data_IF_474505086858
#
_entry.id   IF_474505086858
#
_cell.length_a   1.000
_cell.length_b   1.000
_cell.length_c   1.000
_cell.angle_alpha   90.00
_cell.angle_beta   90.00
_cell.angle_gamma   90.00
#
_symmetry.space_group_name_H-M   'P 1'
#
loop_
_entity.id
_entity.type
_entity.pdbx_description
1 polymer ?
#
# COMPACT_ATOMS: atom_id res chain seq x y z
N UNK A 1 14.46 -13.16 36.63
CA UNK A 1 13.96 -13.29 35.11
C UNK A 1 14.96 -11.92 34.61
N UNK A 2 16.12 -12.19 34.18
CA UNK A 2 16.74 -10.80 33.76
C UNK A 2 16.90 -10.92 32.59
N UNK A 3 16.11 -9.65 31.36
CA UNK A 3 16.34 -9.74 30.35
C UNK A 3 17.85 -9.64 29.61
N UNK A 4 18.04 -10.41 28.79
CA UNK A 4 19.28 -10.11 28.19
C UNK A 4 20.00 -9.12 27.15
N UNK A 5 20.01 -8.04 26.81
CA UNK A 5 19.66 -7.10 26.02
C UNK A 5 20.46 -7.51 24.56
N UNK A 6 21.47 -8.73 24.30
CA UNK A 6 22.10 -8.98 23.58
C UNK A 6 21.48 -9.83 22.17
N UNK A 7 20.48 -10.07 22.55
CA UNK A 7 20.28 -11.26 21.38
C UNK A 7 19.23 -10.88 20.26
N UNK A 8 19.09 -9.79 20.39
CA UNK A 8 18.26 -8.98 19.50
C UNK A 8 19.22 -8.28 18.52
N UNK A 9 20.57 -8.66 18.09
CA UNK A 9 21.22 -7.97 17.50
C UNK A 9 22.13 -9.64 16.52
N UNK A 10 22.02 -10.67 17.14
CA UNK A 10 22.38 -11.60 17.34
C UNK A 10 22.63 -12.04 15.77
N UNK A 11 21.17 -11.80 15.04
CA UNK A 11 20.31 -12.30 13.64
C UNK A 11 20.42 -11.71 12.42
N UNK A 12 21.29 -10.82 12.94
CA UNK A 12 21.33 -9.62 11.87
C UNK A 12 20.27 -8.96 11.01
N UNK A 13 18.85 -8.64 12.54
CA UNK A 13 18.17 -8.24 12.05
C UNK A 13 17.74 -6.59 11.60
N UNK A 14 19.13 -5.88 11.87
CA UNK A 14 19.03 -4.65 11.51
C UNK A 14 19.20 -4.74 10.07
N UNK A 15 20.18 -5.73 9.46
CA UNK A 15 20.86 -5.10 8.00
C UNK A 15 19.23 -6.32 7.05
N UNK A 16 18.69 -7.06 7.35
CA UNK A 16 17.27 -7.58 6.99
C UNK A 16 16.19 -6.50 6.87
N UNK A 17 16.25 -5.54 7.98
CA UNK A 17 15.39 -4.34 8.14
C UNK A 17 15.58 -3.50 7.48
N UNK A 18 16.94 -2.67 7.00
CA UNK A 18 17.61 -2.21 6.04
C UNK A 18 16.84 -2.00 4.77
N UNK A 19 17.50 -4.12 4.57
CA UNK A 19 17.02 -4.20 3.10
C UNK A 19 15.53 -4.27 2.63
N UNK A 20 15.12 -4.18 3.70
CA UNK A 20 13.29 -4.79 3.72
C UNK A 20 12.77 -3.29 3.51
N UNK A 21 13.60 -2.10 4.12
CA UNK A 21 13.10 -0.55 4.26
C UNK A 21 13.67 -0.18 2.73
N UNK A 22 14.75 -0.21 2.40
CA UNK A 22 15.36 0.00 0.97
C UNK A 22 13.93 -0.23 -0.02
N UNK A 23 14.15 -1.38 -0.27
CA UNK A 23 13.25 -1.85 -1.37
C UNK A 23 11.52 -1.24 -1.03
N UNK A 24 11.33 -1.21 0.15
CA UNK A 24 9.77 -0.89 0.81
C UNK A 24 9.35 0.86 -0.04
N UNK A 25 10.56 1.36 0.22
CA UNK A 25 10.41 2.87 0.07
C UNK A 25 10.43 3.52 -1.25
N UNK A 26 11.26 2.40 -2.28
CA UNK A 26 11.04 1.95 -3.78
C UNK A 26 9.37 2.13 -4.36
N UNK A 27 8.74 1.44 -3.66
CA UNK A 27 7.31 1.20 -3.53
C UNK A 27 6.36 2.48 -3.53
N UNK A 28 6.59 3.33 -2.84
CA UNK A 28 5.91 4.82 -2.67
C UNK A 28 6.26 5.39 -3.31
N UNK A 29 7.15 5.33 -4.54
CA UNK A 29 6.77 6.04 -5.59
C UNK A 29 6.06 6.02 -6.91
N UNK A 30 5.78 7.04 -7.92
CA UNK A 30 5.19 6.75 -8.92
C UNK A 30 5.24 5.98 -10.06
N UNK A 31 6.07 5.08 -10.19
CA UNK A 31 6.27 4.08 -11.36
C UNK A 31 6.38 2.84 -10.25
N UNK A 32 6.28 2.34 -9.65
CA UNK A 32 5.99 1.09 -9.10
C UNK A 32 4.58 0.31 -9.34
N UNK A 33 4.25 -0.82 -10.01
CA UNK A 33 3.18 -1.79 -9.99
C UNK A 33 1.95 -1.50 -8.97
N UNK A 34 0.71 -1.48 -9.43
CA UNK A 34 -0.41 -1.40 -8.12
C UNK A 34 0.01 -2.44 -6.87
N UNK A 35 0.58 -3.45 -7.32
CA UNK A 35 0.24 -4.62 -5.78
C UNK A 35 1.98 -4.39 -5.28
N UNK A 36 2.80 -3.56 -5.77
CA UNK A 36 4.40 -3.89 -5.10
C UNK A 36 4.10 -3.31 -3.77
N UNK A 37 3.54 -2.46 -3.36
CA UNK A 37 3.58 -1.77 -2.08
C UNK A 37 2.99 -2.50 -1.15
N UNK A 38 1.94 -4.07 -1.42
CA UNK A 38 1.15 -5.00 -1.04
C UNK A 38 2.51 -5.96 -0.73
N UNK A 39 2.83 -6.27 -1.85
CA UNK A 39 3.61 -7.15 -1.60
C UNK A 39 5.93 -6.67 -0.96
N UNK A 40 5.66 -5.38 -0.88
CA UNK A 40 6.64 -5.18 0.25
C UNK A 40 5.93 -5.17 1.55
N UNK A 41 4.78 -4.91 1.92
CA UNK A 41 4.44 -5.25 3.19
C UNK A 41 4.00 -6.54 3.71
N UNK A 42 3.85 -7.27 2.57
CA UNK A 42 4.29 -8.61 2.94
C UNK A 42 5.41 -9.26 3.41
N UNK A 43 6.54 -8.85 2.40
CA UNK A 43 7.92 -8.87 3.30
C UNK A 43 8.22 -8.35 4.53
N UNK A 44 7.87 -7.44 5.15
CA UNK A 44 7.94 -6.85 6.55
C UNK A 44 7.20 -7.54 7.41
N UNK A 45 6.26 -7.87 6.96
CA UNK A 45 4.99 -9.33 8.10
C UNK A 45 5.90 -10.54 7.90
N UNK A 46 6.11 -10.71 6.96
CA UNK A 46 7.31 -12.37 7.00
C UNK A 46 8.75 -12.00 7.72
N UNK A 47 9.28 -10.24 7.59
CA UNK A 47 10.59 -10.66 8.21
C UNK A 47 9.68 -10.59 9.82
N UNK A 48 9.00 -9.67 10.19
CA UNK A 48 8.55 -9.38 11.53
C UNK A 48 8.02 -11.10 12.48
N UNK A 49 7.68 -11.90 11.93
CA UNK A 49 7.26 -13.26 12.41
C UNK A 49 8.21 -13.73 12.23
N UNK A 50 9.79 -14.11 11.29
CA UNK A 50 11.08 -14.57 11.49
C UNK A 50 11.54 -13.47 13.28
N UNK A 51 11.59 -12.46 14.00
CA UNK A 51 11.38 -11.73 14.78
C UNK A 51 10.47 -11.61 15.58
N UNK A 52 10.02 -12.82 16.53
CA UNK A 52 9.15 -13.29 16.92
C UNK A 52 7.82 -12.57 16.77
N UNK A 53 7.25 -12.79 15.77
CA UNK A 53 5.42 -12.19 15.16
C UNK A 53 6.03 -10.73 16.17
N UNK A 54 6.84 -9.59 15.82
CA UNK A 54 7.28 -8.37 16.47
C UNK A 54 5.63 -7.33 15.98
N UNK A 55 4.76 -7.39 17.30
CA UNK A 55 3.23 -6.52 16.91
C UNK A 55 4.01 -5.03 16.71
N UNK A 56 5.11 -4.46 16.47
CA UNK A 56 5.18 -3.48 16.14
C UNK A 56 5.47 -2.90 15.02
N UNK A 57 6.25 -4.23 14.19
CA UNK A 57 6.40 -4.17 13.25
C UNK A 57 5.46 -4.79 12.21
N UNK A 58 4.34 -5.30 12.42
CA UNK A 58 3.12 -5.72 11.75
C UNK A 58 2.43 -4.39 11.71
N UNK A 59 2.07 -3.90 12.85
CA UNK A 59 1.46 -2.58 13.02
C UNK A 59 1.94 -1.78 11.31
N UNK A 60 3.75 -1.34 11.71
CA UNK A 60 3.75 -0.75 10.64
C UNK A 60 3.93 -0.62 9.38
N UNK A 61 4.30 -2.25 9.15
CA UNK A 61 3.66 -3.31 7.92
C UNK A 61 1.87 -2.50 7.22
N UNK A 62 1.38 -2.89 8.34
CA UNK A 62 -0.49 -2.36 8.39
C UNK A 62 -0.43 -0.55 7.86
N UNK A 63 0.26 -0.08 8.61
CA UNK A 63 0.32 1.38 8.12
C UNK A 63 0.72 1.71 6.79
N UNK A 64 2.35 1.14 6.34
CA UNK A 64 2.87 1.04 4.98
C UNK A 64 1.65 0.74 3.92
N UNK A 65 1.12 -0.42 4.13
CA UNK A 65 0.52 -0.76 2.78
C UNK A 65 -1.10 0.03 2.91
N UNK A 66 -1.20 0.81 3.60
CA UNK A 66 -1.68 1.54 3.74
C UNK A 66 -1.30 3.34 3.32
N UNK A 67 -0.26 3.52 3.22
CA UNK A 67 0.21 4.40 3.23
C UNK A 67 0.20 5.30 1.76
N UNK A 68 -0.26 6.12 1.14
CA UNK A 68 -0.47 6.93 0.04
C UNK A 68 0.46 6.45 -0.61
N UNK A 69 0.32 6.40 -1.99
CA UNK A 69 1.58 6.51 -2.92
C UNK A 69 1.78 7.77 -3.88
N UNK A 70 2.53 7.97 -4.33
CA UNK A 70 3.09 9.51 -5.04
C UNK A 70 2.26 9.21 -6.16
N UNK A 71 1.79 10.54 -6.75
CA UNK A 71 1.31 10.91 -7.64
C UNK A 71 1.86 11.58 -8.27
N UNK A 72 2.63 12.02 -9.34
CA UNK A 72 2.95 13.36 -9.99
C UNK A 72 1.95 13.84 -11.08
N UNK A 73 1.35 13.05 -11.63
CA UNK A 73 0.15 13.67 -12.38
C UNK A 73 -0.91 14.12 -11.93
N UNK A 74 -1.25 13.88 -10.33
CA UNK A 74 -2.34 14.31 -9.87
C UNK A 74 -3.41 13.47 -10.12
N UNK A 75 -3.33 12.01 -10.64
CA UNK A 75 -4.14 11.08 -10.84
C UNK A 75 -4.48 9.98 -9.33
N UNK A 76 -5.29 9.19 -8.84
CA UNK A 76 -5.65 8.46 -8.08
C UNK A 76 -4.41 7.35 -8.71
N UNK A 77 -4.00 6.14 -7.99
CA UNK A 77 -3.41 5.32 -8.04
C UNK A 77 -4.32 3.82 -8.10
N UNK A 78 -3.91 3.18 -9.20
CA UNK A 78 -4.55 2.16 -8.90
C UNK A 78 -4.05 1.00 -7.80
N UNK A 79 -5.51 0.53 -7.09
CA UNK A 79 -5.30 -0.69 -6.22
C UNK A 79 -4.92 -1.73 -6.44
N UNK A 80 -4.13 -2.28 -5.89
CA UNK A 80 -3.78 -3.73 -6.09
C UNK A 80 -5.04 -4.85 -5.85
N UNK A 81 -5.30 -5.57 -7.11
CA UNK A 81 -6.36 -6.75 -7.34
C UNK A 81 -6.18 -7.96 -7.03
N UNK A 82 -5.03 -8.20 -5.89
CA UNK A 82 -4.59 -9.50 -5.65
C UNK A 82 -5.25 -9.25 -4.17
N UNK A 83 -5.16 -10.64 -3.65
CA UNK A 83 -5.38 -10.82 -2.70
C UNK A 83 -3.63 -11.20 -1.37
N UNK A 84 -3.30 -10.40 -0.56
CA UNK A 84 -2.11 -10.23 0.27
C UNK A 84 -1.95 -11.75 0.03
N UNK A 85 -0.54 -11.97 1.11
CA UNK A 85 0.31 -13.25 0.96
C UNK A 85 -0.61 -13.32 2.80
N UNK A 86 0.06 -12.73 3.23
CA UNK A 86 -0.34 -12.52 5.13
C UNK A 86 -1.52 -12.07 5.31
N UNK A 87 -2.11 -12.90 6.56
CA UNK A 87 -4.14 -12.65 6.31
C UNK A 87 -3.98 -11.23 7.39
N UNK A 88 -2.63 -10.86 8.03
CA UNK A 88 -2.54 -8.99 8.88
C UNK A 88 -2.84 -8.01 7.83
N UNK A 89 -2.57 -8.48 6.57
CA UNK A 89 -2.68 -7.27 5.19
C UNK A 89 -4.86 -7.37 5.25
N UNK A 90 -5.58 -8.15 5.50
CA UNK A 90 -6.68 -8.21 4.09
C UNK A 90 -7.18 -7.38 4.69
N UNK A 91 -7.77 -7.05 3.61
CA UNK A 91 -9.00 -5.63 3.66
C UNK A 91 -8.21 -4.58 3.67
N UNK A 92 -6.55 -4.57 3.70
CA UNK A 92 -5.99 -2.85 3.48
C UNK A 92 -5.80 -3.07 2.30
N UNK A 93 -5.50 -1.80 1.93
CA UNK A 93 -5.52 -0.73 0.78
C UNK A 93 -4.81 0.27 1.02
N UNK A 94 -3.68 0.88 -0.12
CA UNK A 94 -3.38 2.86 -0.03
C UNK A 94 -4.53 3.20 -0.01
N UNK A 95 -4.76 4.57 1.02
CA UNK A 95 -5.01 6.13 0.80
C UNK A 95 -4.69 6.42 -0.28
N UNK A 96 -5.08 7.77 -1.07
CA UNK A 96 -4.90 8.48 -1.72
C UNK A 96 -4.40 9.47 -1.09
N UNK A 97 -3.81 10.64 -1.73
CA UNK A 97 -3.46 11.85 -1.22
C UNK A 97 -4.70 13.01 -1.97
N UNK A 98 -4.94 13.58 -1.31
CA UNK A 98 -5.82 14.75 -1.51
C UNK A 98 -5.30 15.71 -2.86
N UNK A 99 -4.37 15.93 -3.65
CA UNK A 99 -3.81 16.26 -4.54
C UNK A 99 -4.04 15.27 -5.79
N UNK A 100 -4.79 13.97 -5.45
CA UNK A 100 -5.01 13.02 -6.32
C UNK A 100 -6.62 13.12 -6.70
N UNK A 101 -6.70 12.74 -8.10
CA UNK A 101 -7.88 12.84 -8.43
C UNK A 101 -9.14 12.03 -8.40
N UNK A 102 -10.14 12.34 -7.37
CA UNK A 102 -11.59 11.34 -7.26
C UNK A 102 -12.08 10.98 -8.46
N UNK A 103 -11.52 11.40 -9.72
CA UNK A 103 -12.25 10.87 -10.60
C UNK A 103 -11.86 10.10 -11.85
N UNK A 104 -10.39 10.07 -11.51
CA UNK A 104 -9.50 9.82 -12.95
C UNK A 104 -7.82 9.01 -11.97
N UNK A 105 -7.84 7.96 -12.41
CA UNK A 105 -6.99 6.84 -11.76
C UNK A 105 -5.83 6.90 -12.95
N UNK A 106 -4.49 6.63 -12.88
CA UNK A 106 -3.41 6.13 -13.90
C UNK A 106 -3.67 5.28 -14.40
N UNK A 107 -3.21 5.76 -16.12
CA UNK A 107 -3.91 4.66 -16.84
C UNK A 107 -5.00 5.19 -17.54
N UNK A 108 -6.20 6.16 -17.19
CA UNK A 108 -7.06 6.53 -17.53
C UNK A 108 -8.40 6.09 -17.42
N UNK A 109 -7.99 5.13 -15.53
CA UNK A 109 -9.51 4.79 -15.50
C UNK A 109 -10.04 5.60 -14.70
N UNK A 110 -11.99 5.11 -14.85
CA UNK A 110 -12.18 5.63 -13.85
C UNK A 110 -13.29 5.05 -12.75
N UNK A 111 -13.43 5.56 -11.77
CA UNK A 111 -14.13 5.15 -10.55
C UNK A 111 -15.06 3.81 -11.14
N UNK A 112 -14.62 2.51 -10.62
CA UNK A 112 -15.77 1.75 -10.70
C UNK A 112 -14.99 0.64 -11.46
N UNK A 113 -14.50 0.51 -12.68
CA UNK A 113 -13.24 -0.02 -13.41
C UNK A 113 -12.25 -0.74 -12.24
N UNK A 114 -11.64 -2.11 -13.07
CA UNK A 114 -11.01 -3.07 -12.13
C UNK A 114 -9.64 -2.01 -12.07
N UNK A 115 -9.23 -2.64 -10.75
CA UNK A 115 -7.90 -1.42 -10.32
C UNK A 115 -8.61 -0.18 -9.97
N UNK A 116 -10.02 -0.19 -9.37
CA UNK A 116 -10.52 1.33 -9.16
C UNK A 116 -11.31 0.86 -7.71
N UNK A 117 -11.84 -0.02 -7.42
CA UNK A 117 -11.95 -0.36 -6.63
C UNK A 117 -11.51 -1.75 -5.68
N UNK A 118 -11.13 -1.38 -4.26
CA UNK A 118 -10.14 -2.17 -3.40
C UNK A 118 -10.23 -3.81 -3.65
N UNK A 119 -9.18 -4.77 -3.40
CA UNK A 119 -9.49 -5.98 -3.94
C UNK A 119 -10.62 -6.54 -2.48
N UNK A 120 -11.25 -6.97 -3.07
CA UNK A 120 -12.20 -7.62 -2.08
C UNK A 120 -13.63 -7.42 -1.42
N UNK A 121 -13.65 -5.81 -2.34
CA UNK A 121 -14.91 -4.71 -2.50
C UNK A 121 -15.63 -4.90 -3.77
N UNK A 122 -16.94 -4.49 -3.33
CA UNK A 122 -17.34 -4.19 -4.75
C UNK A 122 -17.90 -2.83 -5.09
N UNK A 123 -17.72 -1.71 -3.80
CA UNK A 123 -18.49 -0.37 -4.09
C UNK A 123 -17.10 0.41 -4.24
N UNK A 124 -17.14 1.68 -4.55
CA UNK A 124 -16.37 3.10 -4.79
C UNK A 124 -16.33 3.26 -3.30
N UNK A 125 -14.98 3.45 -3.45
CA UNK A 125 -15.06 4.07 -2.00
C UNK A 125 -15.38 5.79 -1.49
N UNK A 126 -16.31 5.82 -0.23
CA UNK A 126 -16.93 7.28 0.09
C UNK A 126 -16.58 7.10 1.50
N UNK A 127 -15.90 8.56 1.68
CA UNK A 127 -15.49 9.30 0.76
C UNK A 127 -13.90 8.66 -0.16
N UNK A 128 -13.83 9.50 -1.56
CA UNK A 128 -12.83 8.72 -2.31
C UNK A 128 -11.29 9.14 -1.87
N UNK A 129 -10.62 8.14 -1.68
CA UNK A 129 -9.25 8.15 -1.42
C UNK A 129 -8.97 7.55 0.43
N UNK A 130 -10.50 7.81 1.12
CA UNK A 130 -10.05 6.83 1.92
C UNK A 130 -9.57 5.33 2.40
N UNK A 131 -9.17 5.03 3.70
CA UNK A 131 -8.50 3.93 3.85
C UNK A 131 -9.04 3.58 5.03
N UNK A 132 -8.46 2.37 5.98
CA UNK A 132 -9.01 1.82 7.21
C UNK A 132 -8.25 2.53 8.16
N UNK A 133 -6.74 3.27 7.84
CA UNK A 133 -6.28 3.89 8.52
C UNK A 133 -6.45 5.03 8.96
N UNK A 134 -7.38 6.05 7.94
CA UNK A 134 -7.79 7.01 7.80
C UNK A 134 -9.33 7.37 6.84
N UNK A 135 -10.65 6.88 7.19
CA UNK A 135 -11.97 6.54 7.13
C UNK A 135 -12.30 8.12 6.84
N UNK A 136 -11.95 9.27 7.23
CA UNK A 136 -12.51 10.17 6.96
C UNK A 136 -11.98 10.81 5.65
N UNK A 137 -11.26 10.15 4.84
CA UNK A 137 -11.12 10.91 3.58
C UNK A 137 -9.34 11.12 2.89
N UNK A 138 -9.18 11.80 1.69
CA UNK A 138 -7.69 11.07 1.50
C UNK A 138 -6.90 12.23 2.60
N UNK A 139 -5.56 11.44 2.07
CA UNK A 139 -4.40 12.25 3.32
C UNK A 139 -3.96 13.13 2.44
N UNK A 140 -3.78 14.34 3.66
CA UNK A 140 -3.25 15.91 3.41
C UNK A 140 -1.97 15.67 2.17
N UNK A 141 -1.30 16.51 1.39
CA UNK A 141 -0.22 16.47 0.17
C UNK A 141 0.87 16.78 1.36
N UNK A 142 2.07 15.93 1.10
CA UNK A 142 3.10 16.39 2.07
C UNK A 142 2.96 15.35 3.50
N UNK A 143 1.84 14.46 3.87
CA UNK A 143 1.66 14.20 5.08
C UNK A 143 1.62 12.66 5.34
N UNK A 144 2.55 12.12 6.26
CA UNK A 144 2.53 10.35 6.09
C UNK A 144 1.13 10.17 7.05
N UNK A 145 1.12 8.57 6.94
CA UNK A 145 0.03 8.18 7.52
C UNK A 145 0.61 7.95 9.03
N UNK A 146 1.86 7.67 9.12
CA UNK A 146 2.67 7.53 10.28
C UNK A 146 2.41 9.15 11.29
N UNK A 147 2.21 9.79 10.76
CA UNK A 147 2.05 11.68 11.85
C UNK A 147 0.78 11.15 11.50
N UNK A 148 -0.41 10.97 11.15
CA UNK A 148 -1.55 11.82 11.73
C UNK A 148 -1.65 10.05 12.76
N UNK A 149 -1.58 8.54 12.42
CA UNK A 149 -2.06 7.78 13.15
C UNK A 149 -1.06 6.84 13.81
N UNK A 150 -1.04 5.98 14.81
CA UNK A 150 -0.65 4.60 15.40
C UNK A 150 -1.35 3.67 14.68
N UNK A 151 -2.79 3.72 14.61
CA UNK A 151 -3.42 2.79 14.71
C UNK A 151 -3.96 2.47 12.84
N UNK A 152 -3.74 1.24 12.50
CA UNK A 152 -3.74 0.43 11.02
C UNK A 152 -5.36 0.58 10.55
N UNK A 153 -6.10 0.77 11.98
CA UNK A 153 -7.72 0.54 11.54
C UNK A 153 -8.15 -0.72 11.43
N UNK A 154 -7.37 -2.21 11.77
CA UNK A 154 -7.48 -3.05 12.22
C UNK A 154 -7.45 -3.61 13.90
N UNK A 155 -8.77 -4.04 13.96
CA UNK A 155 -8.62 -4.29 15.28
C UNK A 155 -7.56 -5.34 15.76
N UNK A 156 -6.86 -5.24 16.45
CA UNK A 156 -5.79 -6.03 17.20
C UNK A 156 -6.10 -7.28 17.29
N UNK A 157 -7.10 -7.78 17.66
CA UNK A 157 -7.99 -8.74 17.93
C UNK A 157 -8.66 -10.08 17.11
N UNK A 158 -8.42 -10.98 16.64
CA UNK A 158 -8.66 -12.14 16.36
C UNK A 158 -10.46 -11.93 14.70
N UNK A 159 -9.29 -12.47 13.60
CA UNK A 159 -10.38 -13.50 12.64
C UNK A 159 -11.87 -12.89 12.93
N UNK A 160 -12.75 -12.41 12.53
CA UNK A 160 -13.94 -11.97 12.09
C UNK A 160 -14.23 -11.32 10.70
N UNK A 161 -14.97 -11.62 10.21
CA UNK A 161 -14.93 -10.87 8.79
C UNK A 161 -15.28 -9.75 7.89
N UNK A 162 -14.97 -8.91 7.42
CA UNK A 162 -16.02 -7.49 7.25
C UNK A 162 -17.61 -7.52 6.75
N UNK A 163 -17.99 -6.67 8.02
CA UNK A 163 -19.39 -5.99 8.13
C UNK A 163 -20.04 -5.89 9.18
N UNK A 164 -20.70 -4.55 8.89
CA UNK A 164 -21.09 -3.67 9.64
C UNK A 164 -20.97 -2.74 9.88
N UNK A 165 -20.74 -1.35 9.57
CA UNK A 165 -21.06 0.03 10.47
C UNK A 165 -21.58 1.01 9.37
N UNK A 166 -22.97 0.90 8.83
CA UNK A 166 -24.03 1.90 8.00
C UNK A 166 -24.98 1.16 7.95
N UNK A 167 -25.75 0.94 9.00
CA UNK A 167 -27.68 0.83 9.40
C UNK A 167 -28.07 2.26 8.74
N UNK A 168 -28.74 2.12 7.73
CA UNK A 168 -30.27 2.46 8.14
C UNK A 168 -30.88 1.85 6.83
N UNK A 169 -32.12 1.18 7.51
CA UNK A 169 -33.47 0.42 7.25
C UNK A 169 -33.94 0.92 5.76
N UNK A 170 -34.49 -0.26 4.91
CA UNK A 170 -35.95 -0.73 5.27
C UNK A 170 -35.95 -2.19 4.84
N UNK A 171 -37.12 -2.43 5.19
CA UNK A 171 -38.06 -4.34 4.92
C UNK A 171 -38.23 -4.43 3.37
N UNK A 172 -37.63 -5.92 2.94
CA UNK A 172 -38.12 -6.69 2.57
C UNK A 172 -38.02 -7.68 1.73
N UNK A 173 -38.41 -9.30 2.15
CA UNK A 173 -39.02 -10.53 1.72
C UNK A 173 -38.36 -11.19 0.70
N UNK A 174 -37.76 -12.44 0.85
CA UNK A 174 -37.99 -13.45 0.19
C UNK A 174 -36.93 -14.15 -0.77
N UNK A 175 -36.77 -15.45 -1.09
CA UNK A 175 -35.37 -16.20 -1.34
C UNK A 175 -35.41 -17.05 -2.79
N UNK A 176 -34.35 -16.95 -3.71
CA UNK A 176 -34.49 -17.27 -4.65
C UNK A 176 -33.02 -18.29 -4.41
N UNK A 177 -33.19 -19.64 -4.82
CA UNK A 177 -32.00 -20.65 -5.20
C UNK A 177 -31.64 -20.78 -6.95
N UNK A 178 -30.44 -20.53 -6.97
CA UNK A 178 -29.70 -20.94 -7.98
C UNK A 178 -28.41 -21.88 -7.65
N UNK A 179 -28.52 -23.02 -8.71
CA UNK A 179 -27.61 -24.10 -9.31
C UNK A 179 -26.81 -23.13 -9.43
N UNK A 180 -25.45 -24.28 -9.26
CA UNK A 180 -23.68 -24.58 -9.22
C UNK A 180 -23.92 -24.88 -10.57
N UNK A 181 -23.07 -24.44 -12.00
CA UNK A 181 -22.80 -24.98 -13.36
C UNK A 181 -21.30 -24.71 -13.43
N UNK A 182 -20.41 -25.68 -12.88
CA UNK A 182 -18.96 -26.03 -13.04
C UNK A 182 -19.07 -26.28 -14.82
N UNK A 183 -17.98 -25.12 -15.51
CA UNK A 183 -17.43 -25.19 -16.71
C UNK A 183 -15.90 -25.28 -16.46
N UNK A 184 -15.51 -26.17 -16.61
CA UNK A 184 -14.24 -26.30 -17.16
C UNK A 184 -13.94 -26.05 -18.76
N UNK A 185 -13.00 -25.24 -18.51
CA UNK A 185 -12.30 -25.10 -19.83
C UNK A 185 -10.70 -24.88 -19.78
N UNK A 186 -10.46 -25.88 -20.93
CA UNK A 186 -8.70 -25.94 -21.10
C UNK A 186 -7.80 -24.85 -21.40
N UNK A 187 -6.56 -24.73 -20.98
CA UNK A 187 -5.61 -24.10 -21.21
C UNK A 187 -5.01 -24.50 -22.58
N UNK A 188 -4.55 -22.94 -23.28
CA UNK A 188 -4.27 -23.31 -24.89
C UNK A 188 -2.47 -22.56 -24.25
N UNK A 189 -1.62 -23.13 -25.30
CA UNK A 189 -0.20 -23.24 -25.19
C UNK A 189 0.65 -21.75 -25.69
N UNK A 190 1.84 -21.76 -24.85
CA UNK A 190 2.92 -20.53 -25.21
C UNK A 190 3.19 -20.73 -26.69
N UNK A 191 3.01 -19.43 -27.33
CA UNK A 191 3.92 -19.17 -28.35
C UNK A 191 4.87 -18.11 -28.22
N UNK A 192 6.08 -18.38 -28.29
CA UNK A 192 7.00 -17.27 -28.36
C UNK A 192 7.05 -16.82 -29.93
N UNK A 193 7.26 -15.41 -30.47
CA UNK A 193 7.50 -15.08 -31.10
C UNK A 193 7.97 -13.75 -30.41
N UNK A 194 9.48 -13.60 -30.81
CA UNK A 194 10.51 -12.84 -30.97
C UNK A 194 9.91 -11.46 -32.06
N UNK A 195 9.75 -10.37 -31.61
CA UNK A 195 9.74 -9.01 -32.47
C UNK A 195 11.15 -7.86 -32.70
N UNK A 196 11.84 -7.93 -33.77
CA UNK A 196 12.94 -6.94 -33.71
C UNK A 196 12.45 -5.46 -33.33
N UNK A 197 13.67 -5.03 -33.15
CA UNK A 197 13.73 -3.56 -32.84
C UNK A 197 13.70 -2.78 -33.86
N UNK A 198 12.80 -1.38 -33.38
CA UNK A 198 12.87 0.02 -33.95
C UNK A 198 11.74 0.61 -33.68
N UNK A 199 11.36 1.98 -33.10
CA UNK A 199 10.81 2.76 -33.29
C UNK A 199 11.63 4.08 -32.39
N UNK A 200 12.20 4.80 -32.96
CA UNK A 200 12.30 6.46 -32.87
C UNK A 200 12.20 7.22 -31.59
N UNK A 201 12.98 7.95 -31.18
CA UNK A 201 12.64 8.52 -29.89
C UNK A 201 11.42 9.77 -29.73
N UNK A 202 10.62 9.90 -28.79
CA UNK A 202 9.67 11.08 -28.40
C UNK A 202 10.45 12.37 -28.79
N UNK A 203 9.76 13.41 -29.52
CA UNK A 203 10.28 14.70 -28.73
C UNK A 203 10.06 15.42 -27.69
N UNK A 204 10.82 15.99 -26.86
CA UNK A 204 10.61 16.21 -25.51
C UNK A 204 9.89 18.04 -25.64
N UNK A 205 8.27 17.87 -25.67
CA UNK A 205 7.36 18.71 -25.07
C UNK A 205 7.79 19.52 -23.92
N UNK A 206 8.34 20.61 -24.03
CA UNK A 206 8.86 21.51 -22.27
C UNK A 206 7.63 21.87 -22.27
N UNK A 207 7.01 21.63 -21.32
CA UNK A 207 5.82 21.79 -20.59
C UNK A 207 6.24 22.18 -18.98
N UNK A 208 6.79 23.35 -18.47
CA UNK A 208 6.87 23.51 -17.37
C UNK A 208 5.89 23.78 -16.57
N UNK A 209 4.93 22.92 -15.82
CA UNK A 209 4.14 22.72 -14.71
C UNK A 209 5.10 22.67 -13.47
N UNK A 210 4.12 23.52 -12.93
CA UNK A 210 5.12 23.44 -11.34
C UNK A 210 5.23 21.92 -10.47
N UNK A 211 5.73 21.10 -11.00
CA UNK A 211 5.85 19.55 -10.16
C UNK A 211 7.52 19.86 -9.71
N UNK A 212 8.49 20.80 -9.84
CA UNK A 212 10.04 21.29 -9.44
C UNK A 212 9.85 21.71 -8.02
N UNK A 213 8.68 22.21 -7.47
CA UNK A 213 8.61 22.71 -6.12
C UNK A 213 8.74 21.72 -5.13
N UNK A 214 7.27 20.49 -5.12
CA UNK A 214 7.43 19.37 -4.92
C UNK A 214 8.09 18.33 -4.96
N UNK A 215 8.83 17.95 -5.89
CA UNK A 215 10.14 17.30 -6.35
C UNK A 215 11.33 17.33 -5.59
N UNK A 216 11.39 18.70 -5.58
CA UNK A 216 12.34 20.04 -4.35
C UNK A 216 12.39 19.56 -3.53
N UNK A 217 11.09 19.70 -2.75
CA UNK A 217 10.68 19.75 -1.65
C UNK A 217 10.69 18.15 -0.62
N UNK A 218 10.23 17.35 -1.23
CA UNK A 218 10.47 15.48 -1.13
C UNK A 218 11.57 15.52 -0.93
N UNK A 219 12.40 15.63 -2.24
CA UNK A 219 13.89 15.58 -2.34
C UNK A 219 14.39 16.19 -1.28
N UNK A 220 14.50 17.52 -0.68
CA UNK A 220 14.85 17.88 0.49
C UNK A 220 14.30 17.42 1.72
N UNK A 221 13.21 16.74 2.15
CA UNK A 221 12.36 15.87 3.28
C UNK A 221 13.17 14.73 2.96
N UNK A 222 13.26 13.86 2.23
CA UNK A 222 14.12 12.73 1.97
C UNK A 222 15.81 12.84 2.37
N UNK A 223 16.44 14.03 2.54
CA UNK A 223 17.74 13.96 2.78
C UNK A 223 17.79 14.50 4.13
N UNK A 224 16.59 15.09 4.74
CA UNK A 224 16.63 14.96 5.84
C UNK A 224 16.31 13.72 7.04
N UNK A 225 15.90 13.26 6.68
CA UNK A 225 15.42 11.64 7.15
C UNK A 225 16.56 11.48 6.75
N UNK A 226 17.42 10.96 5.89
CA UNK A 226 18.76 10.47 5.90
C UNK A 226 19.35 10.92 6.55
N UNK A 227 19.45 12.29 7.14
CA UNK A 227 20.71 12.73 7.55
C UNK A 227 20.12 12.41 9.10
N UNK A 228 18.86 12.06 9.69
CA UNK A 228 18.44 11.31 10.88
C UNK A 228 18.88 9.99 11.45
N UNK A 229 18.74 9.29 9.98
CA UNK A 229 19.17 7.81 10.00
C UNK A 229 20.67 7.93 10.39
N UNK A 230 21.84 8.40 10.25
CA UNK A 230 22.99 8.90 9.69
C UNK A 230 23.09 8.81 11.44
N UNK A 231 22.33 9.56 12.58
CA UNK A 231 22.70 9.94 13.56
C UNK A 231 22.01 8.64 14.63
N UNK A 232 21.45 7.38 13.51
CA UNK A 232 21.21 6.41 14.64
C UNK A 232 22.32 5.49 14.85
N UNK A 233 23.10 5.41 16.22
CA UNK A 233 23.89 4.53 16.51
C UNK A 233 23.07 3.41 16.99
N UNK A 234 23.94 1.82 17.11
CA UNK A 234 23.52 0.76 18.28
C UNK A 234 23.06 1.15 19.52
N UNK A 235 23.32 2.13 20.16
CA UNK A 235 23.25 2.58 21.47
C UNK A 235 21.48 3.51 20.97
N UNK A 236 20.84 3.81 20.20
CA UNK A 236 19.52 4.78 20.07
C UNK A 236 18.45 3.74 20.28
N UNK A 237 17.77 4.28 21.35
CA UNK A 237 16.49 3.85 21.62
C UNK A 237 15.20 3.69 20.41
N UNK A 238 15.00 3.26 19.81
CA UNK A 238 13.52 3.13 19.27
C UNK A 238 12.32 3.83 20.28
N UNK A 239 12.29 4.74 20.13
CA UNK A 239 10.99 5.91 20.53
C UNK A 239 10.09 5.47 20.07
N UNK A 240 9.43 5.07 20.36
CA UNK A 240 7.56 5.05 20.10
C UNK A 240 6.76 6.57 20.45
#
# INVERSE_FOLDING_TARGET
MASDPLFQDAAGGGAQCNTVAVASFGTLLAAPGPCEQQDAADNMIDLAKTLNSNADMISFAQIFAQQPRNSPNSLSVPYCQQAPKNAELNGLFQCQYQGSSSTAFVGGLKPGQAGTIPFGMTAILSPAGSCLANPSGPIADGTQLTDITSNPGVSAGGSSAASEVLSSATTDTAPCTSTVTVSSATAPAATSAAISAGVTAPTAVSGSVSTSSFALQNGKDAQKLNAQFASLTTSSSCKS
#
